data_IF_603579152646
#
_entry.id   IF_603579152646
#
_cell.length_a   1.000
_cell.length_b   1.000
_cell.length_c   1.000
_cell.angle_alpha   90.00
_cell.angle_beta   90.00
_cell.angle_gamma   90.00
#
_symmetry.space_group_name_H-M   'P 1'
#
loop_
_entity.id
_entity.type
_entity.pdbx_description
1 polymer ?
#
# COMPACT_ATOMS: atom_id res chain seq x y z
N UNK A 1 -2.60 -17.18 34.44
CA UNK A 1 -3.68 -16.81 34.11
C UNK A 1 -3.69 -15.61 34.80
N UNK A 2 -3.82 -13.95 33.64
CA UNK A 2 -3.59 -13.09 34.22
C UNK A 2 -4.53 -12.29 33.63
N UNK A 3 -5.75 -11.57 34.49
CA UNK A 3 -6.81 -10.85 33.22
C UNK A 3 -6.51 -9.84 32.94
N UNK A 4 -6.82 -9.46 31.85
CA UNK A 4 -5.79 -8.43 30.84
C UNK A 4 -7.22 -7.97 30.54
N UNK A 5 -8.16 -7.01 31.86
CA UNK A 5 -9.20 -6.94 31.44
C UNK A 5 -9.59 -5.21 31.75
N UNK A 6 -7.81 -4.95 31.98
CA UNK A 6 -7.78 -3.33 32.24
C UNK A 6 -7.40 -2.27 31.35
N UNK A 7 -7.74 -2.39 30.13
CA UNK A 7 -6.82 -1.36 29.19
C UNK A 7 -8.18 -0.84 28.28
N UNK A 8 -9.41 -1.16 28.18
CA UNK A 8 -10.10 -0.23 27.62
C UNK A 8 -11.39 0.70 28.19
N UNK A 9 -10.75 0.63 29.39
CA UNK A 9 -12.00 1.55 30.38
C UNK A 9 -11.23 3.34 29.32
N UNK A 10 -12.28 4.02 28.70
CA UNK A 10 -11.90 5.07 28.13
C UNK A 10 -11.39 5.66 27.29
N UNK A 11 -11.84 4.86 25.93
CA UNK A 11 -11.84 5.71 25.06
C UNK A 11 -13.43 6.52 24.23
N UNK A 12 -13.11 7.73 24.59
CA UNK A 12 -14.39 8.55 24.03
C UNK A 12 -14.13 8.08 22.91
N UNK A 13 -15.54 7.84 21.93
CA UNK A 13 -15.25 7.58 19.90
C UNK A 13 -14.67 9.22 20.28
N UNK A 14 -14.87 9.56 19.26
CA UNK A 14 -14.30 11.25 18.46
C UNK A 14 -15.68 11.91 19.03
N UNK A 15 -15.76 12.68 19.45
CA UNK A 15 -16.76 13.61 19.52
C UNK A 15 -16.84 14.04 17.48
N UNK A 16 -18.07 13.87 17.76
CA UNK A 16 -17.80 14.50 15.62
C UNK A 16 -18.03 16.03 16.35
N UNK A 17 -17.06 16.51 15.60
CA UNK A 17 -17.05 17.97 15.35
C UNK A 17 -17.80 18.36 14.69
N UNK A 18 -19.06 19.43 15.86
CA UNK A 18 -19.84 19.93 15.05
C UNK A 18 -19.13 21.01 14.33
N UNK A 19 -19.55 21.75 12.77
CA UNK A 19 -18.23 22.75 12.32
C UNK A 19 -17.08 23.38 12.93
N UNK A 20 -16.59 22.06 13.03
CA UNK A 20 -14.91 22.25 13.73
C UNK A 20 -13.91 22.38 12.20
N UNK A 21 -12.66 22.44 12.50
CA UNK A 21 -11.29 22.42 11.66
C UNK A 21 -11.71 21.11 11.14
N UNK A 22 -11.90 20.90 9.16
CA UNK A 22 -11.80 19.34 9.46
C UNK A 22 -10.07 18.65 9.61
N UNK A 23 -10.09 17.64 9.97
CA UNK A 23 -9.27 16.71 9.81
C UNK A 23 -8.67 16.17 8.45
N UNK A 24 -7.67 16.26 8.27
CA UNK A 24 -6.65 15.52 6.89
C UNK A 24 -6.10 14.22 7.33
N UNK A 25 -5.66 14.56 9.00
CA UNK A 25 -4.52 13.23 8.97
C UNK A 25 -4.46 13.75 10.37
N UNK A 26 -4.72 12.72 11.54
CA UNK A 26 -4.26 12.54 12.29
C UNK A 26 -3.43 11.62 13.17
N UNK A 27 -2.37 11.96 13.53
CA UNK A 27 -0.99 11.12 14.06
C UNK A 27 -0.86 11.06 15.30
N UNK A 28 -1.38 11.54 16.53
CA UNK A 28 -1.64 11.71 17.78
C UNK A 28 -0.98 10.39 18.12
N UNK A 29 -1.78 9.37 18.18
CA UNK A 29 -1.21 7.56 18.49
C UNK A 29 -0.45 6.97 17.90
N UNK A 30 -0.19 7.13 16.88
CA UNK A 30 1.01 6.68 15.53
C UNK A 30 1.62 6.96 14.50
N UNK A 31 2.64 7.05 14.54
CA UNK A 31 3.52 7.51 13.08
C UNK A 31 3.10 7.29 11.90
N UNK A 32 2.27 8.13 10.84
CA UNK A 32 1.84 7.48 9.93
C UNK A 32 2.80 7.44 8.51
N UNK A 33 3.30 6.31 8.05
CA UNK A 33 3.82 6.29 6.89
C UNK A 33 3.14 6.65 5.14
N UNK A 34 3.36 8.08 5.04
CA UNK A 34 2.42 8.65 4.03
C UNK A 34 3.00 8.52 2.23
N UNK A 35 4.29 8.18 2.80
CA UNK A 35 4.79 7.89 1.49
C UNK A 35 5.84 9.44 0.94
N UNK A 36 7.23 8.77 0.67
CA UNK A 36 8.22 10.12 0.88
C UNK A 36 7.92 10.70 -0.38
N UNK A 37 7.17 10.82 -1.38
CA UNK A 37 7.30 11.69 -2.56
C UNK A 37 5.40 11.40 -2.68
N UNK A 38 4.45 11.56 -1.58
CA UNK A 38 3.05 12.16 -1.22
C UNK A 38 2.93 13.68 -1.37
N UNK A 39 1.91 13.83 -1.37
CA UNK A 39 1.54 15.28 -0.63
C UNK A 39 1.80 15.40 0.66
N UNK A 40 1.91 14.61 1.45
CA UNK A 40 2.12 15.16 2.81
C UNK A 40 3.57 15.17 2.97
N UNK A 41 4.37 14.54 2.19
CA UNK A 41 6.16 15.10 1.99
C UNK A 41 6.19 16.40 1.53
N UNK A 42 5.75 16.78 0.65
CA UNK A 42 5.62 18.07 -0.03
C UNK A 42 5.00 19.06 1.50
N UNK A 43 3.89 18.76 2.44
CA UNK A 43 3.66 19.49 3.09
C UNK A 43 4.88 19.65 3.88
N UNK A 44 5.42 18.58 4.87
CA UNK A 44 6.51 18.99 5.53
C UNK A 44 7.89 19.79 5.11
N UNK A 45 7.92 19.45 4.03
CA UNK A 45 9.17 20.61 3.46
C UNK A 45 8.81 21.95 3.65
N UNK A 46 6.68 21.90 3.29
CA UNK A 46 6.29 23.37 2.90
C UNK A 46 6.49 24.07 4.81
N UNK A 47 5.82 23.06 5.51
CA UNK A 47 6.14 23.38 6.77
C UNK A 47 7.03 23.60 7.79
N UNK A 48 8.70 23.34 7.21
CA UNK A 48 9.80 23.24 7.67
C UNK A 48 9.96 24.37 7.36
N UNK A 49 9.67 24.67 6.10
CA UNK A 49 10.18 26.54 5.48
C UNK A 49 9.25 27.81 6.33
N UNK A 50 7.77 27.58 6.77
CA UNK A 50 7.37 28.21 7.67
C UNK A 50 7.52 28.12 9.00
N UNK A 51 7.97 27.18 9.94
CA UNK A 51 9.06 27.80 10.72
C UNK A 51 10.12 28.17 10.62
N UNK A 52 11.28 27.69 9.73
CA UNK A 52 12.45 28.67 9.30
C UNK A 52 12.25 30.63 9.09
N UNK A 53 10.99 30.53 8.20
CA UNK A 53 10.48 31.92 8.21
C UNK A 53 10.25 32.45 9.45
N UNK A 54 9.64 32.08 10.14
CA UNK A 54 9.14 32.87 12.16
C UNK A 54 9.65 32.32 12.98
N UNK A 55 11.36 31.75 12.77
CA UNK A 55 12.23 31.67 13.56
C UNK A 55 11.73 30.30 14.74
N UNK A 56 10.75 29.28 14.03
CA UNK A 56 10.80 28.67 15.18
C UNK A 56 11.03 26.93 14.02
N UNK A 57 12.48 27.30 13.68
CA UNK A 57 12.93 25.80 12.76
C UNK A 57 13.34 24.67 13.68
N UNK A 58 13.25 25.06 14.31
CA UNK A 58 14.54 24.14 15.79
C UNK A 58 13.77 23.75 16.87
N UNK A 59 13.58 21.85 16.85
CA UNK A 59 14.02 21.02 15.94
C UNK A 59 13.30 20.74 14.67
N UNK A 60 14.45 20.47 13.35
CA UNK A 60 13.65 20.18 12.42
C UNK A 60 12.63 19.26 12.24
N UNK A 61 11.48 19.77 11.40
CA UNK A 61 10.57 18.74 10.77
C UNK A 61 11.19 17.91 9.07
N UNK A 62 11.79 18.35 8.86
CA UNK A 62 13.09 17.78 7.69
C UNK A 62 14.24 18.41 8.23
N UNK A 63 15.14 17.26 8.63
CA UNK A 63 16.68 17.61 8.37
C UNK A 63 17.22 18.44 7.95
N UNK A 64 18.11 19.59 7.89
CA UNK A 64 18.88 20.14 6.51
C UNK A 64 19.77 18.92 5.84
N UNK A 65 19.38 18.63 4.55
CA UNK A 65 20.18 18.30 3.46
C UNK A 65 19.67 16.78 3.46
N UNK A 66 18.33 16.57 4.12
CA UNK A 66 17.78 15.12 4.18
C UNK A 66 16.56 15.67 2.92
N UNK A 67 15.88 14.56 2.23
CA UNK A 67 14.15 14.57 1.56
C UNK A 67 13.20 14.08 3.22
N UNK A 68 12.33 14.81 2.60
CA UNK A 68 11.17 14.75 3.82
C UNK A 68 10.68 13.06 3.09
N UNK A 69 10.97 11.99 4.31
CA UNK A 69 10.48 10.89 4.55
C UNK A 69 8.90 10.29 4.03
N UNK A 70 7.95 11.63 4.49
CA UNK A 70 6.20 11.51 4.21
C UNK A 70 5.55 10.09 5.46
N UNK A 71 6.54 10.22 6.63
CA UNK A 71 6.77 9.77 7.80
C UNK A 71 5.78 11.17 9.20
N UNK A 72 4.88 11.07 8.74
CA UNK A 72 3.96 11.95 9.52
C UNK A 72 4.04 11.54 11.15
N UNK A 73 4.90 11.65 12.13
CA UNK A 73 5.23 11.70 13.47
C UNK A 73 5.40 12.57 14.43
N UNK A 74 6.03 12.27 15.90
CA UNK A 74 6.02 13.57 16.48
C UNK A 74 7.26 14.64 15.54
N UNK A 75 7.78 14.28 15.30
CA UNK A 75 8.39 15.54 14.64
C UNK A 75 7.69 17.05 13.32
N UNK A 76 6.72 16.04 12.91
CA UNK A 76 5.96 16.76 11.98
C UNK A 76 4.57 17.12 13.21
N UNK A 77 4.07 16.51 13.87
CA UNK A 77 3.01 17.18 15.12
C UNK A 77 3.61 18.34 15.91
N UNK A 78 4.57 17.55 16.40
CA UNK A 78 5.36 19.14 17.16
C UNK A 78 5.58 20.45 16.10
N UNK A 79 5.77 20.26 14.99
CA UNK A 79 5.94 21.14 13.71
C UNK A 79 4.82 21.61 13.68
N UNK A 80 3.39 21.59 13.93
CA UNK A 80 2.56 22.15 13.27
C UNK A 80 2.35 23.01 14.87
N UNK A 81 2.59 22.46 15.83
CA UNK A 81 2.15 22.79 17.02
C UNK A 81 3.00 24.44 17.51
N UNK A 82 4.30 24.36 16.76
CA UNK A 82 5.17 25.59 17.27
C UNK A 82 4.38 26.32 15.79
N UNK A 83 4.11 26.03 14.67
CA UNK A 83 3.92 26.54 13.66
C UNK A 83 2.08 27.70 14.00
N UNK A 84 1.67 27.08 14.85
CA UNK A 84 0.76 27.73 15.33
C UNK A 84 0.74 29.43 15.88
N UNK A 85 2.03 29.37 16.87
CA UNK A 85 2.66 30.48 17.30
C UNK A 85 3.37 31.28 15.74
N UNK A 86 3.05 30.95 14.48
CA UNK A 86 3.47 31.68 13.39
C UNK A 86 2.65 33.06 13.06
N UNK A 87 2.74 33.99 12.62
CA UNK A 87 2.18 34.94 12.06
C UNK A 87 0.76 34.75 10.96
N UNK A 88 1.33 33.39 9.33
CA UNK A 88 1.27 32.89 8.59
C UNK A 88 -0.29 31.40 9.30
N UNK A 89 -0.54 31.02 10.35
CA UNK A 89 -1.05 30.14 11.33
C UNK A 89 -2.39 30.97 11.91
N UNK A 90 -1.87 32.49 11.99
CA UNK A 90 -2.99 33.28 13.08
C UNK A 90 -4.72 33.03 12.88
N UNK A 91 -5.03 32.49 11.53
CA UNK A 91 -6.22 32.11 11.22
C UNK A 91 -7.35 30.65 11.16
N UNK A 92 -5.92 30.11 11.88
CA UNK A 92 -6.45 28.47 12.35
C UNK A 92 -7.11 28.74 13.61
N UNK A 93 -8.35 28.22 13.83
CA UNK A 93 -8.83 28.49 15.19
C UNK A 93 -8.49 27.91 16.13
N UNK A 94 -8.80 28.48 17.48
CA UNK A 94 -8.33 28.30 18.48
C UNK A 94 -8.92 26.62 19.12
N UNK A 95 -9.22 26.31 18.68
CA UNK A 95 -9.98 24.82 19.22
C UNK A 95 -9.85 24.06 18.07
N UNK A 96 -9.53 24.57 17.18
CA UNK A 96 -8.85 22.95 16.18
C UNK A 96 -7.39 22.16 16.74
N UNK A 97 -8.07 21.28 16.36
CA UNK A 97 -7.54 19.74 16.67
C UNK A 97 -6.07 19.83 16.16
N UNK A 98 -5.63 20.94 15.44
CA UNK A 98 -4.29 20.90 15.49
C UNK A 98 -3.17 21.48 16.47
N UNK A 99 -3.84 22.03 17.68
CA UNK A 99 -3.09 22.47 18.89
C UNK A 99 -2.54 21.07 19.31
N UNK A 100 -2.97 19.78 19.04
CA UNK A 100 -2.81 18.05 19.71
C UNK A 100 -1.88 18.53 18.01
N UNK A 101 -1.19 18.40 17.19
CA UNK A 101 -0.96 18.54 16.37
C UNK A 101 -0.80 17.64 15.36
N UNK A 102 -2.19 17.72 15.32
CA UNK A 102 -3.53 17.20 14.07
C UNK A 102 -3.42 18.05 12.79
N UNK A 103 -2.90 17.67 11.27
CA UNK A 103 -2.80 18.15 10.38
C UNK A 103 -4.27 18.29 9.98
N UNK A 104 -5.20 19.71 10.30
CA UNK A 104 -6.25 19.87 9.90
C UNK A 104 -6.08 20.79 8.37
N UNK A 105 -7.42 20.82 7.99
CA UNK A 105 -8.13 21.90 6.88
C UNK A 105 -6.96 23.29 6.40
N UNK A 106 -7.32 23.99 7.87
CA UNK A 106 -6.88 25.05 8.21
C UNK A 106 -5.43 24.87 8.26
N UNK A 107 -4.53 24.51 8.95
CA UNK A 107 -3.35 24.17 8.66
C UNK A 107 -2.55 24.09 7.29
N UNK A 108 -3.22 22.73 6.73
CA UNK A 108 -2.66 23.40 5.06
C UNK A 108 -3.30 23.86 4.25
N UNK A 109 -4.46 24.74 4.69
CA UNK A 109 -4.23 25.97 3.58
C UNK A 109 -3.32 26.92 4.16
N UNK A 110 -3.39 27.54 5.07
CA UNK A 110 -1.62 28.61 5.80
C UNK A 110 -0.66 27.84 5.50
N UNK A 111 -0.21 26.44 5.84
CA UNK A 111 1.24 25.96 4.82
C UNK A 111 1.17 26.09 3.39
N UNK A 112 0.27 25.32 2.84
CA UNK A 112 0.21 25.34 1.74
C UNK A 112 -0.35 25.93 0.64
N UNK A 113 -0.65 27.46 1.06
CA UNK A 113 -1.45 28.04 0.44
C UNK A 113 -2.39 27.42 -0.58
N UNK A 114 -2.60 27.80 -2.01
CA UNK A 114 -3.18 27.41 -2.78
C UNK A 114 -2.77 26.05 -3.73
N UNK A 115 -2.12 25.45 -3.01
CA UNK A 115 -2.33 23.58 -3.38
C UNK A 115 -3.50 23.26 -2.62
N UNK A 116 -4.40 22.41 -3.59
CA UNK A 116 -5.40 21.44 -3.36
C UNK A 116 -5.04 20.99 -2.11
N UNK A 117 -6.29 20.52 -1.22
CA UNK A 117 -6.52 19.85 0.27
C UNK A 117 -6.43 18.44 -0.62
N UNK A 118 -5.53 17.31 -0.22
CA UNK A 118 -5.06 15.75 -0.31
C UNK A 118 -6.61 15.35 -0.65
N UNK A 119 -6.45 14.52 -1.75
CA UNK A 119 -7.65 13.96 -2.28
C UNK A 119 -8.22 12.88 -1.67
N UNK A 120 -9.17 12.24 -2.09
CA UNK A 120 -9.77 11.40 -0.93
C UNK A 120 -8.72 9.80 -1.50
N UNK A 121 -8.40 9.77 -2.80
CA UNK A 121 -6.95 9.09 -3.15
C UNK A 121 -5.65 9.05 -2.46
N UNK A 122 -5.24 10.03 -2.24
CA UNK A 122 -3.81 10.31 -1.81
C UNK A 122 -3.80 10.21 -0.09
N UNK A 123 -5.47 10.30 0.53
CA UNK A 123 -5.55 9.89 2.07
C UNK A 123 -5.78 8.43 1.72
N UNK A 124 -6.39 7.50 1.13
CA UNK A 124 -6.72 6.36 1.24
C UNK A 124 -4.83 5.52 0.96
N UNK A 125 -4.59 5.77 0.08
CA UNK A 125 -2.80 5.80 -0.43
C UNK A 125 -1.83 5.57 0.88
N UNK A 126 -2.11 6.72 1.18
CA UNK A 126 -0.95 7.12 2.68
C UNK A 126 -1.67 5.92 3.85
N UNK A 127 -3.35 5.60 4.23
CA UNK A 127 -3.50 4.76 4.83
C UNK A 127 -3.33 3.24 4.64
N UNK A 128 -3.22 2.94 3.11
CA UNK A 128 -2.72 1.20 2.95
C UNK A 128 -1.16 1.39 3.11
N UNK A 129 -0.56 2.44 2.63
CA UNK A 129 0.87 2.51 2.79
C UNK A 129 1.13 2.12 4.34
N UNK A 130 0.17 2.88 5.44
CA UNK A 130 0.90 2.68 6.88
C UNK A 130 0.84 1.12 7.44
N UNK A 131 -0.23 0.36 6.50
CA UNK A 131 -0.15 -0.89 6.52
C UNK A 131 0.82 -1.75 5.76
N UNK A 132 1.14 -1.37 4.74
CA UNK A 132 2.05 -1.99 3.86
C UNK A 132 3.41 -1.78 4.02
N UNK A 133 3.83 -0.61 4.65
CA UNK A 133 5.19 0.01 5.34
C UNK A 133 6.11 0.11 4.30
N UNK A 134 5.87 0.28 3.23
CA UNK A 134 7.00 0.22 2.39
C UNK A 134 6.89 0.83 1.61
N UNK A 135 8.14 1.65 0.75
CA UNK A 135 8.30 2.76 -0.10
C UNK A 135 9.05 2.56 -1.32
N UNK A 136 8.57 3.46 -2.44
CA UNK A 136 9.94 3.79 -3.58
C UNK A 136 10.94 3.72 -3.46
N UNK A 137 11.92 3.99 -2.22
CA UNK A 137 13.34 4.18 -1.99
C UNK A 137 13.48 3.25 -1.01
N UNK A 138 12.72 1.79 -0.93
CA UNK A 138 12.89 1.10 -0.42
C UNK A 138 13.83 -0.42 -1.44
N UNK A 139 14.58 -1.25 -0.88
CA UNK A 139 15.25 -1.97 -1.66
C UNK A 139 14.28 -3.19 -1.80
N UNK A 140 14.18 -3.44 -2.77
CA UNK A 140 13.23 -4.72 -3.31
C UNK A 140 13.44 -5.52 -2.93
N UNK A 141 12.20 -6.44 -2.03
CA UNK A 141 11.91 -7.73 -1.53
C UNK A 141 11.51 -9.34 -2.72
N UNK A 142 13.23 -9.70 -2.56
CA UNK A 142 13.78 -10.59 -3.73
C UNK A 142 12.94 -12.38 -2.60
N UNK A 143 11.96 -12.83 -3.48
CA UNK A 143 10.36 -13.77 -2.74
C UNK A 143 11.64 -14.91 -3.28
N UNK A 144 13.02 -15.14 -3.22
CA UNK A 144 13.39 -16.73 -4.18
C UNK A 144 14.05 -17.21 -2.89
N UNK A 145 13.51 -18.15 -2.42
CA UNK A 145 14.20 -18.78 -1.71
C UNK A 145 14.70 -18.08 -0.01
N UNK A 146 14.34 -17.34 0.21
CA UNK A 146 14.31 -17.18 1.92
C UNK A 146 14.19 -17.78 3.13
N UNK A 147 14.95 -17.79 3.99
CA UNK A 147 14.92 -18.94 5.03
C UNK A 147 13.71 -18.49 5.90
N UNK A 148 13.24 -19.78 6.33
CA UNK A 148 11.90 -20.08 6.77
C UNK A 148 10.66 -20.34 5.69
N UNK A 149 10.81 -19.70 4.94
CA UNK A 149 9.72 -19.99 3.66
C UNK A 149 9.76 -21.71 3.23
N UNK A 150 8.80 -22.21 3.52
CA UNK A 150 8.82 -23.87 2.98
C UNK A 150 9.06 -24.44 1.71
N UNK A 151 10.44 -25.07 1.80
CA UNK A 151 10.64 -24.96 0.07
C UNK A 151 10.27 -26.91 -0.01
N UNK A 152 10.12 -26.93 -0.96
CA UNK A 152 9.70 -28.98 -1.48
C UNK A 152 10.77 -29.07 -2.09
N UNK A 153 11.22 -30.07 -2.31
CA UNK A 153 12.20 -30.90 -3.61
C UNK A 153 10.71 -31.50 -4.43
N UNK A 154 10.25 -30.67 -5.45
CA UNK A 154 9.63 -31.73 -6.44
C UNK A 154 10.20 -32.41 -7.88
N UNK A 155 10.17 -33.66 -7.92
CA UNK A 155 10.64 -34.43 -8.86
C UNK A 155 10.19 -33.83 -10.29
N UNK A 156 11.24 -33.09 -11.30
CA UNK A 156 11.41 -32.85 -12.37
C UNK A 156 11.44 -33.73 -13.23
N UNK A 157 10.37 -33.48 -14.37
CA UNK A 157 10.18 -34.37 -15.45
C UNK A 157 11.23 -34.98 -16.24
N UNK A 158 12.51 -35.23 -15.92
CA UNK A 158 13.71 -35.45 -16.42
C UNK A 158 14.81 -34.43 -15.72
N UNK A 159 15.08 -35.04 -14.93
CA UNK A 159 16.70 -34.68 -13.97
C UNK A 159 16.36 -34.54 -12.41
N UNK A 160 17.25 -34.09 -12.03
CA UNK A 160 17.57 -33.51 -10.42
C UNK A 160 16.68 -32.50 -10.13
N UNK A 161 15.80 -33.19 -8.83
CA UNK A 161 14.42 -32.55 -8.09
C UNK A 161 14.63 -31.31 -7.70
N UNK A 162 13.81 -30.46 -8.27
CA UNK A 162 13.82 -29.37 -8.48
C UNK A 162 13.68 -28.36 -7.22
N UNK A 163 13.90 -27.50 -6.41
CA UNK A 163 13.73 -26.86 -5.00
C UNK A 163 12.87 -25.56 -5.38
N UNK A 164 11.63 -25.95 -4.99
CA UNK A 164 10.50 -25.04 -4.83
C UNK A 164 10.18 -24.58 -3.82
N UNK A 165 10.41 -22.98 -3.89
CA UNK A 165 10.52 -22.29 -2.48
C UNK A 165 9.22 -21.19 -2.95
N UNK A 166 7.90 -21.17 -1.92
CA UNK A 166 6.93 -21.17 -1.51
C UNK A 166 6.89 -19.58 -1.04
N UNK A 167 6.73 -17.90 -1.10
CA UNK A 167 6.14 -17.41 -0.51
C UNK A 167 4.53 -17.92 -0.43
N UNK A 168 4.52 -18.18 0.79
CA UNK A 168 2.82 -18.24 1.45
C UNK A 168 1.99 -17.66 1.23
N UNK A 169 1.95 -16.45 0.87
CA UNK A 169 1.13 -15.22 0.78
C UNK A 169 0.85 -14.86 -0.94
N UNK A 170 2.18 -15.10 -1.74
CA UNK A 170 1.93 -14.75 -3.26
C UNK A 170 2.79 -15.39 -3.61
N UNK A 171 3.18 -16.88 -3.72
CA UNK A 171 3.70 -18.07 -4.60
C UNK A 171 4.41 -17.62 -5.88
N UNK A 172 3.58 -16.84 -6.86
CA UNK A 172 4.09 -16.22 -7.93
C UNK A 172 4.62 -15.09 -8.05
N UNK A 173 5.25 -14.52 -6.71
CA UNK A 173 6.29 -13.00 -6.72
C UNK A 173 7.44 -13.50 -6.64
N UNK A 174 8.19 -13.18 -7.63
CA UNK A 174 10.23 -13.23 -6.95
C UNK A 174 10.13 -12.09 -7.01
N UNK A 175 9.91 -11.28 -6.97
CA UNK A 175 10.51 -9.65 -6.76
C UNK A 175 9.48 -8.54 -6.96
N UNK A 176 9.45 -8.09 -5.50
CA UNK A 176 8.67 -7.15 -5.06
C UNK A 176 9.08 -5.95 -4.77
N UNK A 177 8.60 -4.58 -5.45
CA UNK A 177 8.76 -3.10 -5.60
C UNK A 177 8.00 -2.27 -5.14
N UNK A 178 8.27 -1.42 -4.71
CA UNK A 178 6.94 -0.07 -4.50
C UNK A 178 6.15 -0.19 -3.37
N UNK A 179 5.62 1.45 -3.53
CA UNK A 179 4.67 0.68 -2.12
C UNK A 179 3.31 -0.11 -1.93
N UNK A 180 2.69 -0.28 -3.25
CA UNK A 180 1.84 -1.89 -3.39
C UNK A 180 2.13 -2.88 -3.48
N UNK A 181 3.68 -2.86 -3.86
CA UNK A 181 4.30 -4.43 -3.74
C UNK A 181 3.99 -4.59 -5.20
N UNK A 182 4.69 -3.46 -6.09
CA UNK A 182 4.44 -4.39 -7.53
C UNK A 182 5.69 -5.73 -7.63
N UNK A 183 5.05 -6.52 -8.51
CA UNK A 183 5.56 -7.83 -8.49
C UNK A 183 6.26 -7.82 -9.44
N UNK A 184 7.41 -9.32 -9.96
CA UNK A 184 7.57 -9.55 -11.34
C UNK A 184 7.45 -10.97 -11.40
N UNK A 185 6.61 -11.47 -11.66
CA UNK A 185 5.69 -12.99 -11.78
C UNK A 185 4.71 -12.71 -12.43
N UNK A 186 3.76 -13.81 -11.75
CA UNK A 186 2.20 -13.74 -12.67
C UNK A 186 1.49 -12.12 -12.56
N UNK A 187 1.82 -11.18 -12.24
CA UNK A 187 1.30 -9.91 -12.37
C UNK A 187 2.29 -9.20 -13.48
N UNK A 188 3.74 -9.84 -13.88
CA UNK A 188 4.42 -8.40 -14.66
C UNK A 188 4.69 -7.23 -13.99
N UNK A 189 3.66 -6.33 -12.94
CA UNK A 189 3.88 -4.96 -12.50
C UNK A 189 5.10 -4.32 -12.84
N UNK A 190 6.36 -4.51 -12.03
CA UNK A 190 7.44 -4.05 -12.19
C UNK A 190 8.06 -4.16 -13.65
N UNK A 191 7.61 -5.41 -14.42
CA UNK A 191 8.16 -5.04 -16.01
C UNK A 191 7.17 -3.92 -16.76
N UNK A 192 6.04 -3.88 -16.39
CA UNK A 192 5.14 -2.87 -17.29
C UNK A 192 5.63 -1.45 -16.94
N UNK A 193 5.88 -1.10 -15.41
CA UNK A 193 6.11 0.49 -14.85
C UNK A 193 7.66 0.59 -15.49
N UNK A 194 8.76 -0.32 -15.11
CA UNK A 194 9.78 -0.10 -15.74
C UNK A 194 9.84 -0.18 -17.77
N UNK A 195 8.69 -0.43 -18.27
CA UNK A 195 8.72 -0.58 -19.84
C UNK A 195 7.90 1.11 -20.13
N UNK A 196 6.64 1.46 -19.50
CA UNK A 196 6.21 2.55 -19.63
C UNK A 196 7.01 3.43 -19.01
N UNK A 197 8.16 3.51 -18.00
CA UNK A 197 8.96 4.83 -17.89
C UNK A 197 10.00 4.77 -18.86
N UNK A 198 10.37 3.82 -19.44
CA UNK A 198 11.56 3.82 -20.49
C UNK A 198 10.95 4.15 -21.91
N UNK A 199 10.00 4.09 -22.07
CA UNK A 199 9.56 4.81 -23.39
C UNK A 199 9.31 6.21 -23.65
N UNK A 200 8.99 6.63 -22.38
CA UNK A 200 8.99 8.10 -21.48
C UNK A 200 10.00 8.80 -21.70
N UNK A 201 11.25 8.46 -21.05
CA UNK A 201 12.48 8.52 -20.95
C UNK A 201 13.46 7.20 -20.65
N UNK A 202 14.13 7.08 -21.92
CA UNK A 202 14.74 6.34 -22.18
C UNK A 202 16.23 6.61 -21.58
N UNK A 203 16.69 7.11 -21.47
CA UNK A 203 18.41 7.58 -20.53
C UNK A 203 17.77 7.74 -19.53
N UNK A 204 16.88 8.01 -18.56
CA UNK A 204 16.72 7.60 -17.06
C UNK A 204 17.03 6.26 -16.82
N UNK A 205 16.31 5.46 -17.19
CA UNK A 205 16.11 3.76 -16.98
C UNK A 205 17.41 2.99 -17.94
N UNK A 206 17.96 3.72 -18.69
CA UNK A 206 19.39 3.64 -19.19
C UNK A 206 20.34 3.88 -18.28
N UNK A 207 20.35 4.99 -18.08
CA UNK A 207 21.44 5.03 -16.63
C UNK A 207 21.18 4.68 -15.32
N UNK A 208 20.14 4.09 -15.04
CA UNK A 208 19.69 3.37 -13.58
C UNK A 208 20.24 2.10 -13.41
N UNK A 209 20.13 1.35 -14.65
CA UNK A 209 20.53 -0.02 -15.57
C UNK A 209 22.15 -0.31 -15.56
N UNK A 210 23.15 0.88 -16.71
CA UNK A 210 24.37 1.02 -16.66
C UNK A 210 24.68 -0.86 -17.46
N UNK A 211 25.27 -1.19 -16.84
CA UNK A 211 25.56 -2.45 -17.37
C UNK A 211 24.80 -3.47 -17.40
N UNK A 212 23.77 -3.57 -16.78
CA UNK A 212 22.23 -4.36 -16.54
C UNK A 212 21.12 -4.10 -17.89
N UNK A 213 21.73 -3.21 -18.66
CA UNK A 213 20.76 -2.95 -19.46
C UNK A 213 19.97 -3.89 -20.48
N UNK A 214 20.85 -4.84 -20.96
CA UNK A 214 20.64 -6.02 -21.69
C UNK A 214 19.46 -6.75 -21.03
N UNK A 215 20.21 -7.15 -19.77
CA UNK A 215 19.33 -7.55 -19.13
C UNK A 215 18.17 -7.21 -18.21
N UNK A 216 17.80 -5.67 -18.44
CA UNK A 216 16.60 -5.27 -18.22
C UNK A 216 15.58 -5.60 -19.69
N UNK A 217 16.22 -5.41 -20.35
CA UNK A 217 15.79 -5.50 -21.81
C UNK A 217 14.68 -6.89 -22.18
N UNK A 218 16.13 -8.03 -21.95
CA UNK A 218 15.75 -9.34 -21.99
C UNK A 218 14.26 -9.70 -20.86
N UNK A 219 14.52 -8.80 -19.70
CA UNK A 219 13.04 -9.10 -18.41
C UNK A 219 12.37 -8.38 -19.10
N UNK A 220 11.63 -7.50 -19.78
CA UNK A 220 10.67 -6.71 -20.50
C UNK A 220 10.39 -8.44 -21.53
N UNK A 221 10.61 -9.19 -21.94
CA UNK A 221 10.33 -10.20 -23.09
C UNK A 221 9.74 -11.12 -22.26
N UNK A 222 10.10 -11.67 -20.90
CA UNK A 222 10.20 -13.04 -20.00
C UNK A 222 8.33 -12.16 -19.81
N UNK A 223 7.85 -14.15 -20.14
CA UNK A 223 6.22 -14.34 -19.91
C UNK A 223 5.87 -14.44 -18.83
N UNK A 224 5.12 -13.76 -18.20
CA UNK A 224 4.59 -14.35 -17.13
C UNK A 224 3.77 -15.18 -17.36
N UNK A 225 3.34 -15.71 -16.36
CA UNK A 225 1.90 -16.83 -16.32
C UNK A 225 0.96 -17.01 -15.54
N UNK A 226 -0.10 -17.62 -16.00
CA UNK A 226 -1.21 -17.04 -14.89
C UNK A 226 -1.54 -17.37 -13.50
N UNK A 227 -2.30 -17.02 -12.36
CA UNK A 227 -2.25 -17.14 -11.02
C UNK A 227 -2.15 -18.61 -10.58
N UNK A 228 -2.56 -19.51 -11.09
CA UNK A 228 -2.74 -20.61 -10.68
C UNK A 228 -2.09 -22.04 -9.98
N UNK A 229 -0.57 -21.85 -10.84
CA UNK A 229 0.59 -22.61 -10.48
C UNK A 229 1.76 -21.77 -10.89
N UNK A 230 2.03 -20.48 -11.29
CA UNK A 230 3.41 -20.47 -11.54
C UNK A 230 4.30 -21.00 -12.63
N UNK A 231 3.69 -21.79 -12.75
CA UNK A 231 4.35 -22.48 -14.20
C UNK A 231 4.56 -21.37 -15.68
N UNK A 232 4.00 -20.85 -15.37
CA UNK A 232 4.40 -19.50 -16.40
C UNK A 232 5.09 -18.40 -16.56
N UNK A 233 5.86 -18.70 -15.01
CA UNK A 233 6.72 -17.96 -14.39
C UNK A 233 7.77 -18.52 -14.53
N UNK A 234 8.26 -19.70 -14.66
CA UNK A 234 9.46 -20.08 -14.45
C UNK A 234 10.79 -19.38 -15.35
N UNK A 235 10.69 -18.76 -16.49
CA UNK A 235 11.19 -17.93 -16.76
C UNK A 235 11.66 -17.38 -16.24
N UNK A 236 10.94 -15.81 -15.74
CA UNK A 236 10.73 -14.88 -14.93
C UNK A 236 11.50 -15.58 -13.50
N UNK A 237 11.31 -16.31 -13.12
CA UNK A 237 11.63 -16.76 -11.86
C UNK A 237 13.54 -16.67 -12.10
N UNK A 238 13.93 -18.08 -13.10
CA UNK A 238 15.03 -18.24 -13.29
C UNK A 238 16.24 -17.23 -13.83
N UNK A 239 15.25 -16.20 -14.37
CA UNK A 239 16.09 -15.12 -14.94
C UNK A 239 16.68 -14.39 -13.30
N UNK A 240 15.30 -13.82 -12.55
CA UNK A 240 15.73 -13.22 -11.09
C UNK A 240 16.51 -13.79 -10.43
N UNK A 241 17.06 -15.42 -10.51
CA UNK A 241 17.22 -16.46 -9.71
C UNK A 241 18.91 -15.98 -10.34
N UNK A 242 19.34 -15.94 -11.42
CA UNK A 242 20.56 -15.78 -11.81
C UNK A 242 20.95 -14.25 -11.65
N UNK A 243 20.43 -13.59 -11.41
CA UNK A 243 20.32 -12.45 -10.88
C UNK A 243 21.11 -12.22 -9.49
N UNK A 244 20.25 -13.01 -8.73
CA UNK A 244 20.04 -13.08 -7.24
C UNK A 244 21.18 -13.55 -6.63
N UNK A 245 21.88 -14.91 -7.41
CA UNK A 245 23.18 -15.50 -7.33
C UNK A 245 24.01 -14.85 -7.48
N UNK A 246 24.25 -14.00 -8.28
CA UNK A 246 25.37 -13.39 -8.28
C UNK A 246 25.33 -11.70 -8.03
N UNK A 247 26.03 -11.55 -6.60
CA UNK A 247 26.31 -10.47 -5.83
C UNK A 247 26.23 -9.39 -6.58
N UNK A 248 27.28 -9.07 -7.30
CA UNK A 248 27.37 -7.19 -7.76
C UNK A 248 25.98 -7.40 -8.83
N UNK A 249 25.82 -7.96 -9.63
CA UNK A 249 24.13 -7.99 -10.31
C UNK A 249 22.94 -7.67 -9.69
N UNK A 250 23.25 -8.65 -8.70
CA UNK A 250 22.22 -8.34 -7.63
C UNK A 250 22.05 -6.12 -6.61
N UNK A 251 23.26 -6.57 -6.39
CA UNK A 251 23.34 -4.77 -5.99
C UNK A 251 22.81 -3.62 -7.11
N UNK A 252 23.19 -4.28 -8.96
CA UNK A 252 23.12 -3.31 -9.24
C UNK A 252 21.31 -2.79 -9.89
N UNK A 253 21.08 -4.12 -9.48
CA UNK A 253 19.47 -3.97 -9.75
C UNK A 253 18.74 -3.70 -8.52
N UNK A 254 19.40 -3.50 -6.90
CA UNK A 254 18.84 -3.07 -5.89
C UNK A 254 18.93 -1.68 -6.29
N UNK A 255 20.35 -0.82 -6.73
CA UNK A 255 20.47 -0.45 -6.78
C UNK A 255 19.50 0.91 -7.98
N UNK A 256 19.68 0.15 -8.77
CA UNK A 256 18.92 0.85 -9.66
C UNK A 256 17.27 0.83 -9.66
N UNK A 257 16.70 -0.21 -8.99
CA UNK A 257 15.12 0.09 -8.39
C UNK A 257 15.00 1.26 -7.88
N UNK A 258 16.17 1.43 -6.39
CA UNK A 258 16.30 2.33 -5.52
C UNK A 258 16.29 4.00 -6.21
N UNK A 259 17.39 4.04 -7.47
CA UNK A 259 17.49 5.18 -8.17
C UNK A 259 16.16 5.52 -8.82
N UNK A 260 16.06 4.39 -9.37
CA UNK A 260 14.52 4.67 -10.27
C UNK A 260 13.13 5.03 -8.94
N UNK A 261 13.19 4.33 -7.74
CA UNK A 261 11.99 4.96 -6.72
C UNK A 261 11.92 6.48 -7.00
N UNK A 262 12.97 7.57 -6.95
CA UNK A 262 13.39 8.65 -6.66
C UNK A 262 13.03 9.35 -8.27
N UNK A 263 12.52 8.64 -9.56
CA UNK A 263 12.19 9.28 -10.77
C UNK A 263 10.84 9.53 -10.46
N UNK A 264 10.57 11.08 -11.12
CA UNK A 264 8.69 11.23 -10.80
C UNK A 264 8.25 10.27 -11.88
N UNK A 265 8.95 10.21 -13.38
CA UNK A 265 8.45 9.97 -14.71
C UNK A 265 8.04 7.91 -14.41
N UNK A 266 8.83 7.39 -13.20
CA UNK A 266 9.08 5.74 -12.82
C UNK A 266 7.77 5.92 -11.87
N UNK A 267 7.22 6.81 -10.89
CA UNK A 267 6.45 7.23 -9.95
C UNK A 267 5.02 7.13 -10.36
N UNK A 268 4.96 8.21 -11.45
CA UNK A 268 3.76 8.36 -12.58
C UNK A 268 3.12 7.13 -13.36
N UNK A 269 4.28 6.16 -14.42
CA UNK A 269 4.19 5.21 -15.10
C UNK A 269 3.57 4.03 -13.51
N UNK A 270 4.05 4.20 -12.43
CA UNK A 270 3.38 3.00 -11.45
C UNK A 270 2.32 3.51 -10.68
N UNK A 271 1.81 4.56 -10.36
CA UNK A 271 0.54 5.18 -10.25
C UNK A 271 -0.34 4.99 -11.59
N UNK A 272 -0.30 5.34 -12.85
CA UNK A 272 -1.09 4.73 -13.85
C UNK A 272 -1.26 3.41 -14.40
N UNK A 273 -0.27 2.62 -13.98
CA UNK A 273 -0.63 1.52 -13.77
C UNK A 273 -1.68 0.70 -13.01
N UNK A 274 -1.33 0.95 -12.12
CA UNK A 274 -2.60 1.06 -11.11
C UNK A 274 -3.79 1.46 -11.36
N UNK A 275 -3.61 2.53 -11.23
CA UNK A 275 -5.08 3.20 -12.19
C UNK A 275 -5.82 2.30 -13.62
N UNK A 276 -5.40 1.75 -13.97
CA UNK A 276 -5.45 1.35 -14.77
C UNK A 276 -6.80 0.25 -14.87
N UNK A 277 -7.73 -0.10 -16.59
CA UNK A 277 -8.41 -0.97 -16.55
C UNK A 277 -7.89 -2.18 -15.97
N UNK A 278 -6.95 -2.61 -16.34
CA UNK A 278 -6.21 -3.81 -16.59
C UNK A 278 -5.61 -4.37 -15.11
N UNK A 279 -5.83 -3.82 -14.03
CA UNK A 279 -5.18 -3.37 -12.60
C UNK A 279 -6.51 -3.30 -11.39
N UNK A 280 -6.07 -2.67 -10.74
CA UNK A 280 -6.32 -1.79 -9.92
C UNK A 280 -7.89 -0.81 -10.13
N UNK A 281 -8.29 -0.39 -11.31
CA UNK A 281 -9.15 0.21 -11.63
C UNK A 281 -10.46 0.02 -11.91
N UNK A 282 -10.02 -1.92 -13.10
CA UNK A 282 -11.46 -2.19 -13.12
C UNK A 282 -12.03 -3.06 -11.41
N UNK A 283 -10.93 -3.62 -10.71
CA UNK A 283 -11.52 -3.96 -9.43
C UNK A 283 -12.02 -3.31 -8.60
N UNK A 284 -11.99 -2.22 -8.41
CA UNK A 284 -12.43 -0.99 -7.49
C UNK A 284 -13.99 -0.71 -8.68
N UNK A 285 -13.95 -0.57 -9.50
CA UNK A 285 -15.30 -0.79 -10.29
C UNK A 285 -16.65 -2.00 -9.75
N UNK A 286 -15.32 -2.70 -9.82
CA UNK A 286 -16.34 -4.14 -9.34
C UNK A 286 -17.19 -4.20 -8.14
N UNK A 287 -15.80 -3.86 -7.01
CA UNK A 287 -16.72 -3.63 -5.59
C UNK A 287 -17.14 -2.44 -5.71
N UNK A 288 -16.95 -1.06 -6.27
CA UNK A 288 -18.81 -0.44 -6.25
C UNK A 288 -19.82 -0.64 -7.11
N UNK A 289 -19.54 -1.76 -7.99
CA UNK A 289 -21.00 -2.74 -8.74
C UNK A 289 -21.67 -3.40 -7.57
N UNK A 290 -21.09 -4.21 -6.70
CA UNK A 290 -21.24 -4.97 -5.39
C UNK A 290 -21.93 -4.17 -4.71
N UNK A 291 -21.50 -2.97 -4.32
CA UNK A 291 -22.17 -1.71 -3.51
C UNK A 291 -23.79 -1.50 -4.15
N UNK A 292 -23.56 -1.31 -5.36
CA UNK A 292 -24.68 -0.93 -6.31
C UNK A 292 -25.56 -1.86 -6.11
N UNK A 293 -24.96 -2.90 -6.69
CA UNK A 293 -26.17 -4.06 -6.55
C UNK A 293 -27.28 -4.27 -5.15
N UNK A 294 -26.22 -4.16 -4.32
CA UNK A 294 -27.08 -3.71 -2.80
C UNK A 294 -28.06 -2.39 -2.47
N UNK A 295 -27.78 -2.19 -3.13
CA UNK A 295 -28.51 -0.79 -3.32
C UNK A 295 -28.26 0.57 -2.32
N UNK A 296 -26.11 0.40 -2.27
CA UNK A 296 -25.74 1.50 -1.44
C UNK A 296 -24.56 2.13 -2.59
N UNK A 297 -24.44 3.35 -1.89
CA UNK A 297 -23.20 3.89 -2.79
C UNK A 297 -22.24 4.03 -1.85
N UNK A 298 -20.91 4.43 -2.37
CA UNK A 298 -19.50 4.15 -1.83
C UNK A 298 -19.75 5.61 -1.16
N UNK A 299 -18.67 5.79 -0.30
CA UNK A 299 -18.37 6.73 0.42
C UNK A 299 -16.82 6.51 0.33
N UNK A 300 -16.45 7.92 1.22
CA UNK A 300 -14.91 8.22 1.22
C UNK A 300 -14.34 6.95 1.89
N UNK A 301 -14.92 6.22 2.75
CA UNK A 301 -13.96 5.29 3.46
C UNK A 301 -14.68 3.96 2.85
N UNK A 302 -15.52 3.57 1.96
CA UNK A 302 -15.62 2.49 1.43
C UNK A 302 -14.91 2.29 -0.15
N UNK A 303 -14.71 3.47 -0.63
CA UNK A 303 -13.21 3.63 -1.61
C UNK A 303 -11.72 3.67 -0.73
N UNK A 304 -11.56 3.50 0.23
CA UNK A 304 -10.31 3.57 1.04
C UNK A 304 -10.00 1.80 1.10
N UNK A 305 -11.55 1.22 1.57
CA UNK A 305 -11.36 -0.38 1.78
C UNK A 305 -11.91 -1.34 1.11
N UNK A 306 -12.76 -0.16 -0.38
CA UNK A 306 -11.86 -1.26 -1.72
C UNK A 306 -10.93 -1.40 -2.31
N UNK A 307 -9.97 0.10 -2.22
CA UNK A 307 -8.43 0.26 -2.43
C UNK A 307 -7.71 -0.71 -1.85
N UNK A 308 -7.73 -0.94 -0.59
CA UNK A 308 -6.94 -1.72 0.03
C UNK A 308 -7.28 -3.60 0.25
N UNK A 309 -8.52 -3.38 -0.10
CA UNK A 309 -8.77 -5.01 -0.22
C UNK A 309 -8.32 -5.53 -1.75
N UNK A 310 -7.90 -4.52 -2.67
CA UNK A 310 -7.70 -4.75 -3.87
C UNK A 310 -6.31 -5.19 -3.93
N UNK A 311 -5.23 -4.15 -3.12
CA UNK A 311 -4.40 -4.21 -2.56
C UNK A 311 -3.56 -5.65 -2.21
N UNK A 312 -4.48 -6.09 -0.69
CA UNK A 312 -4.28 -7.21 -0.52
C UNK A 312 -5.04 -8.54 -0.65
N UNK A 313 -6.30 -8.64 -1.00
CA UNK A 313 -7.23 -9.69 -1.75
C UNK A 313 -7.19 -10.13 -3.20
N UNK A 314 -6.95 -8.37 -3.69
CA UNK A 314 -7.40 -8.55 -5.09
C UNK A 314 -9.10 -8.38 -5.45
N UNK A 315 -9.13 -9.42 -6.76
CA UNK A 315 -10.63 -9.05 -6.99
C UNK A 315 -11.94 -9.24 -5.50
N UNK A 316 -12.89 -8.53 -5.88
CA UNK A 316 -14.47 -9.00 -4.98
C UNK A 316 -14.84 -10.41 -5.14
N UNK A 317 -15.73 -10.94 -4.25
CA UNK A 317 -16.26 -12.10 -4.25
C UNK A 317 -17.18 -11.98 -5.76
N UNK A 318 -17.35 -13.62 -6.37
CA UNK A 318 -17.99 -13.42 -7.37
C UNK A 318 -19.31 -12.92 -7.15
N UNK A 319 -20.03 -11.70 -7.74
CA UNK A 319 -21.38 -10.87 -8.08
C UNK A 319 -22.52 -11.74 -7.84
N UNK A 320 -22.70 -13.31 -7.38
CA UNK A 320 -23.84 -14.18 -7.67
C UNK A 320 -25.19 -13.98 -6.61
N UNK A 321 -25.92 -14.79 -7.28
CA UNK A 321 -27.11 -14.22 -6.52
C UNK A 321 -26.67 -14.76 -4.81
N UNK A 322 -25.96 -16.04 -4.50
CA UNK A 322 -25.75 -16.33 -3.05
C UNK A 322 -25.22 -15.10 -2.07
N UNK A 323 -23.82 -14.81 -2.90
CA UNK A 323 -22.97 -13.77 -2.30
C UNK A 323 -23.79 -12.75 -2.43
N UNK A 324 -24.57 -11.91 -2.89
CA UNK A 324 -25.99 -11.23 -2.96
C UNK A 324 -26.46 -10.97 -1.75
N UNK A 325 -27.21 -12.53 -1.51
CA UNK A 325 -28.21 -13.10 -0.58
C UNK A 325 -27.27 -12.89 0.89
N UNK A 326 -26.40 -13.47 0.71
CA UNK A 326 -25.23 -13.36 2.33
C UNK A 326 -25.36 -12.24 2.97
N UNK A 327 -24.79 -11.07 1.34
CA UNK A 327 -24.26 -10.01 2.18
C UNK A 327 -25.79 -9.01 2.41
N UNK A 328 -26.75 -9.14 2.06
CA UNK A 328 -28.27 -9.07 1.99
C UNK A 328 -28.52 -9.41 3.79
N UNK A 329 -28.37 -10.31 3.47
CA UNK A 329 -29.18 -10.98 5.26
C UNK A 329 -27.74 -10.91 6.20
N UNK A 330 -26.81 -10.33 6.07
CA UNK A 330 -25.71 -10.23 6.87
C UNK A 330 -26.02 -8.87 7.46
N UNK A 331 -25.81 -7.62 6.50
CA UNK A 331 -26.47 -6.14 6.71
C UNK A 331 -28.01 -6.15 7.19
N UNK A 332 -28.82 -6.94 6.98
CA UNK A 332 -30.16 -6.77 7.48
C UNK A 332 -29.85 -6.98 9.29
N UNK A 333 -28.88 -8.43 9.75
CA UNK A 333 -28.65 -8.03 11.28
C UNK A 333 -27.70 -7.27 11.85
N UNK A 334 -27.00 -6.43 11.16
CA UNK A 334 -26.01 -5.42 11.72
C UNK A 334 -26.89 -4.15 12.09
N UNK A 335 -27.50 -4.48 12.75
CA UNK A 335 -28.53 -3.15 13.24
C UNK A 335 -27.87 -2.46 14.10
N UNK A 336 -27.01 -2.55 14.86
CA UNK A 336 -26.16 -1.80 15.80
C UNK A 336 -25.37 -0.88 14.88
N UNK A 337 -24.59 -0.92 13.60
CA UNK A 337 -23.94 -0.10 13.45
C UNK A 337 -24.72 1.31 12.41
N UNK A 338 -23.75 2.68 12.99
CA UNK A 338 -24.51 3.54 12.56
C UNK A 338 -24.56 4.26 10.93
N UNK A 339 -24.14 3.33 10.21
CA UNK A 339 -23.96 3.50 8.98
C UNK A 339 -24.05 1.42 7.97
N UNK A 340 -25.49 2.31 7.12
CA UNK A 340 -25.30 0.88 6.46
C UNK A 340 -24.09 0.15 5.42
N UNK A 341 -23.48 1.29 5.18
CA UNK A 341 -22.08 1.17 4.88
C UNK A 341 -21.06 0.66 5.40
N UNK A 342 -20.86 0.67 6.52
CA UNK A 342 -19.93 0.61 7.72
C UNK A 342 -20.35 -1.37 7.87
N UNK A 343 -21.74 -1.61 7.63
CA UNK A 343 -22.42 -2.86 8.14
C UNK A 343 -21.98 -3.34 6.77
N UNK A 344 -21.87 -2.85 5.58
CA UNK A 344 -21.64 -3.90 4.55
C UNK A 344 -20.79 -4.27 4.15
N UNK A 345 -19.60 -3.33 4.78
CA UNK A 345 -17.98 -3.57 4.95
C UNK A 345 -17.34 -4.49 6.10
N UNK A 346 -18.29 -4.75 7.26
CA UNK A 346 -17.82 -5.83 8.17
C UNK A 346 -18.42 -6.92 7.80
N UNK A 347 -19.78 -6.90 7.27
CA UNK A 347 -20.43 -8.26 6.23
C UNK A 347 -19.31 -8.94 4.92
N UNK A 348 -18.54 -7.81 4.37
CA UNK A 348 -18.10 -8.24 3.45
C UNK A 348 -16.35 -8.90 4.20
N UNK A 349 -16.18 -8.48 5.18
CA UNK A 349 -15.12 -8.65 5.47
C UNK A 349 -15.11 -10.08 6.13
N UNK A 350 -16.13 -10.39 6.78
CA UNK A 350 -16.43 -12.05 7.27
C UNK A 350 -16.78 -12.67 6.31
N UNK A 351 -17.28 -12.49 5.02
CA UNK A 351 -17.56 -13.46 3.98
C UNK A 351 -16.43 -13.97 2.62
N UNK A 352 -15.24 -12.51 2.90
CA UNK A 352 -14.38 -12.91 1.87
C UNK A 352 -13.18 -12.70 2.88
N UNK A 353 -12.50 -13.88 3.86
CA UNK A 353 -11.11 -13.59 4.42
C UNK A 353 -10.11 -13.65 3.89
N UNK A 354 -9.13 -13.61 4.49
CA UNK A 354 -7.85 -13.61 3.63
C UNK A 354 -7.38 -15.92 3.93
N UNK A 355 -7.07 -16.11 2.90
CA UNK A 355 -6.91 -17.24 2.54
C UNK A 355 -5.89 -17.92 3.82
N UNK A 356 -4.35 -17.17 3.98
CA UNK A 356 -3.58 -17.45 4.56
C UNK A 356 -3.17 -16.33 6.21
N UNK A 357 -3.52 -14.99 5.56
CA UNK A 357 -3.16 -13.38 6.77
C UNK A 357 -4.82 -13.55 7.16
N UNK A 358 -5.13 -14.50 7.52
CA UNK A 358 -7.12 -14.08 8.21
C UNK A 358 -7.33 -12.95 9.06
N UNK A 359 -6.25 -13.36 10.05
CA UNK A 359 -6.51 -12.44 11.20
C UNK A 359 -5.76 -10.77 11.07
N UNK A 360 -4.93 -10.42 10.53
CA UNK A 360 -4.04 -9.54 9.85
C UNK A 360 -5.37 -8.82 8.50
N UNK A 361 -5.90 -9.56 8.29
CA UNK A 361 -6.92 -9.22 7.02
C UNK A 361 -8.39 -8.68 7.87
N UNK A 362 -8.57 -9.31 8.76
CA UNK A 362 -9.77 -8.99 10.21
C UNK A 362 -9.16 -7.93 10.52
N UNK A 363 -8.17 -7.69 11.31
CA UNK A 363 -7.74 -6.51 11.75
C UNK A 363 -7.50 -5.18 10.89
N UNK A 364 -7.12 -5.44 9.72
CA UNK A 364 -7.04 -3.98 8.91
C UNK A 364 -8.50 -3.64 8.24
N UNK A 365 -9.23 -4.78 8.16
CA UNK A 365 -10.91 -4.00 7.76
C UNK A 365 -11.32 -3.98 9.03
N UNK A 366 -11.34 -3.93 9.96
CA UNK A 366 -11.78 -3.17 10.99
C UNK A 366 -11.93 -2.21 11.66
N UNK A 367 -10.22 -1.50 11.19
CA UNK A 367 -10.09 -0.37 11.10
C UNK A 367 -10.95 0.37 9.87
N UNK A 368 -12.14 -0.23 9.34
CA UNK A 368 -12.89 0.50 8.52
C UNK A 368 -13.81 0.55 9.08
N UNK A 369 -14.56 -0.18 9.85
CA UNK A 369 -15.73 0.48 10.42
C UNK A 369 -15.59 0.21 12.50
N UNK A 370 -14.87 0.22 12.78
CA UNK A 370 -14.81 0.55 14.60
C UNK A 370 -15.24 1.28 14.74
N UNK A 371 -15.38 3.20 14.53
CA UNK A 371 -15.95 4.00 14.52
C UNK A 371 -17.72 3.68 14.05
N UNK A 372 -17.83 3.19 13.41
CA UNK A 372 -19.04 3.00 13.02
C UNK A 372 -19.91 1.93 14.08
N UNK A 373 -19.60 1.48 15.06
CA UNK A 373 -19.75 0.53 15.51
C UNK A 373 -19.80 1.17 17.60
N UNK A 374 -21.19 0.92 18.55
CA UNK A 374 -21.06 1.11 19.52
C UNK A 374 -19.79 0.39 20.25
N UNK A 375 -19.84 0.83 21.38
CA UNK A 375 -18.58 -0.11 22.51
C UNK A 375 -19.64 -1.34 22.61
N UNK A 376 -18.65 -2.53 22.68
CA UNK A 376 -19.29 -4.08 22.61
C UNK A 376 -19.91 -4.47 21.64
N UNK A 377 -20.38 -3.71 20.56
CA UNK A 377 -20.71 -4.33 19.11
C UNK A 377 -19.94 -5.00 18.59
N UNK A 378 -18.72 -5.11 18.57
CA UNK A 378 -17.78 -5.73 17.97
C UNK A 378 -17.49 -6.65 18.67
N UNK A 379 -17.52 -7.89 17.91
CA UNK A 379 -16.95 -9.92 18.68
C UNK A 379 -15.78 -9.63 19.08
N UNK A 380 -15.45 -10.28 20.11
CA UNK A 380 -13.65 -11.15 20.39
C UNK A 380 -12.70 -11.13 19.88
N UNK A 381 -13.50 -11.84 18.70
CA UNK A 381 -12.51 -12.02 17.97
C UNK A 381 -11.48 -10.66 16.73
N UNK A 382 -13.06 -10.04 16.32
CA UNK A 382 -12.75 -8.60 15.77
C UNK A 382 -11.86 -7.80 16.37
N UNK A 383 -12.02 -7.67 17.75
CA UNK A 383 -11.14 -6.76 19.29
C UNK A 383 -9.99 -7.43 19.37
N UNK A 384 -10.05 -8.73 19.36
CA UNK A 384 -8.63 -9.84 19.48
C UNK A 384 -7.35 -9.25 18.01
N UNK A 385 -7.72 -9.38 16.88
CA UNK A 385 -7.69 -8.95 15.50
C UNK A 385 -7.19 -7.71 15.84
N UNK A 386 -7.54 -6.81 15.89
CA UNK A 386 -7.18 -5.58 15.83
C UNK A 386 -6.32 -4.80 16.52
N UNK A 387 -6.40 -5.85 18.06
CA UNK A 387 -5.57 -5.55 19.35
C UNK A 387 -4.18 -5.98 19.21
N UNK A 388 -3.85 -7.15 18.50
CA UNK A 388 -3.10 -7.66 18.20
C UNK A 388 -2.30 -7.38 16.96
N UNK A 389 -2.49 -6.39 16.32
CA UNK A 389 -1.90 -6.04 15.06
C UNK A 389 -1.58 -4.46 15.45
N UNK A 390 -1.88 -3.70 16.78
CA UNK A 390 -1.52 -2.31 16.96
C UNK A 390 0.41 -2.19 16.55
N UNK A 391 0.33 -1.12 15.97
CA UNK A 391 -0.36 0.05 15.81
C UNK A 391 -1.05 0.25 14.29
N UNK A 392 -2.10 -0.31 13.92
CA UNK A 392 -2.86 -0.03 12.34
C UNK A 392 -3.65 0.95 12.82
N UNK A 393 -3.66 2.28 11.94
CA UNK A 393 -4.39 3.10 11.84
C UNK A 393 -6.00 3.01 11.74
N UNK A 394 -6.79 3.11 12.08
CA UNK A 394 -8.24 3.36 11.82
C UNK A 394 -8.44 4.78 10.95
N UNK A 395 -9.64 4.63 9.80
CA UNK A 395 -10.40 5.02 9.15
C UNK A 395 -10.43 6.66 9.18
N UNK A 396 -10.55 6.80 10.75
CA UNK A 396 -10.87 8.56 11.25
C UNK A 396 -9.48 9.10 10.96
N UNK A 397 -8.20 8.25 11.05
CA UNK A 397 -7.22 9.03 11.03
C UNK A 397 -6.88 9.82 9.98
N UNK A 398 -7.46 9.65 8.52
CA UNK A 398 -7.29 9.92 7.56
C UNK A 398 -7.93 10.86 7.17
N UNK A 399 -8.81 11.31 7.87
CA UNK A 399 -9.74 12.91 7.57
C UNK A 399 -11.33 12.17 7.02
N UNK A 400 -11.30 10.67 6.54
CA UNK A 400 -12.17 9.95 5.68
C UNK A 400 -13.72 10.03 6.32
N UNK A 401 -14.40 10.08 5.27
CA UNK A 401 -16.01 10.60 5.61
C UNK A 401 -16.74 9.60 5.03
N UNK A 402 -17.52 9.03 6.20
CA UNK A 402 -18.69 7.39 5.86
C UNK A 402 -20.20 8.09 5.22
N UNK A 403 -20.09 9.76 5.02
CA UNK A 403 -21.35 10.26 4.79
C UNK A 403 -20.85 10.89 3.66
N UNK A 404 -19.77 11.09 3.18
CA UNK A 404 -19.69 11.94 1.69
C UNK A 404 -19.26 11.02 0.54
N UNK A 405 -20.07 10.79 -0.68
CA UNK A 405 -20.19 9.92 -1.42
C UNK A 405 -18.87 10.29 -2.58
N UNK A 406 -17.90 8.78 -2.45
CA UNK A 406 -16.88 8.85 -3.16
C UNK A 406 -17.09 8.94 -4.79
N UNK A 407 -16.90 9.48 -5.90
CA UNK A 407 -16.59 9.08 -7.40
C UNK A 407 -15.00 8.40 -7.45
N UNK A 408 -15.73 6.60 -8.08
CA UNK A 408 -15.29 6.13 -8.33
C UNK A 408 -14.49 6.49 -10.27
N UNK A 409 -13.34 6.77 -9.57
CA UNK A 409 -11.94 7.22 -11.00
C UNK A 409 -13.11 5.86 -12.62
N UNK A 410 -12.85 7.00 -13.69
CA UNK A 410 -12.79 5.66 -14.54
C UNK A 410 -11.69 5.15 -15.13
N UNK A 411 -11.63 4.30 -15.06
CA UNK A 411 -9.89 3.38 -15.62
C UNK A 411 -9.99 3.87 -17.08
N UNK A 412 -8.32 3.92 -17.64
CA UNK A 412 -8.56 3.85 -18.69
C UNK A 412 -7.69 2.14 -19.16
N UNK A 413 -7.87 1.68 -20.38
CA UNK A 413 -7.02 0.24 -20.47
C UNK A 413 -5.97 0.46 -20.79
N UNK A 414 -4.78 0.17 -20.47
CA UNK A 414 -3.35 0.09 -20.63
C UNK A 414 -3.17 0.34 -22.17
N UNK A 415 -3.47 -0.17 -22.82
CA UNK A 415 -3.61 -0.14 -24.11
C UNK A 415 -3.46 1.61 -24.90
N UNK A 416 -3.69 2.36 -23.94
CA UNK A 416 -4.06 3.87 -24.13
C UNK A 416 -3.10 4.31 -22.82
N UNK A 417 -2.03 3.60 -22.68
CA UNK A 417 -1.22 4.17 -21.61
C UNK A 417 0.73 4.28 -22.21
N UNK A 418 -0.08 3.55 -22.97
CA UNK A 418 1.79 3.39 -24.20
C UNK A 418 1.96 2.49 -24.60
N UNK A 419 3.06 1.43 -25.32
CA UNK A 419 3.09 0.20 -25.64
C UNK A 419 2.88 -0.72 -24.59
N UNK A 420 2.00 -1.65 -25.09
CA UNK A 420 2.22 -2.65 -24.29
C UNK A 420 3.97 -3.28 -24.30
N UNK A 421 4.59 -3.79 -23.51
CA UNK A 421 5.95 -4.49 -23.34
C UNK A 421 5.84 -6.13 -24.33
N UNK A 422 6.82 -6.24 -24.91
CA UNK A 422 7.26 -7.03 -26.11
C UNK A 422 6.86 -8.49 -26.04
N UNK A 423 5.47 -9.14 -25.92
CA UNK A 423 5.39 -10.28 -25.95
C UNK A 423 6.56 -11.30 -26.29
N UNK A 424 7.16 -12.22 -25.22
CA UNK A 424 8.40 -13.34 -25.78
C UNK A 424 7.50 -13.93 -26.72
N UNK A 425 8.37 -14.20 -27.97
CA UNK A 425 8.57 -15.20 -28.60
C UNK A 425 9.51 -15.75 -27.91
N UNK A 426 9.14 -17.29 -27.92
CA UNK A 426 10.10 -18.29 -27.40
C UNK A 426 11.25 -18.09 -26.64
N UNK A 427 11.62 -18.01 -24.87
CA UNK A 427 12.26 -17.34 -23.82
C UNK A 427 14.04 -17.82 -24.57
N UNK A 428 14.60 -16.23 -25.03
CA UNK A 428 15.76 -16.87 -24.89
C UNK A 428 16.97 -16.81 -23.50
N UNK A 429 16.65 -18.03 -22.77
CA UNK A 429 17.41 -17.49 -21.41
C UNK A 429 18.30 -17.97 -22.09
N UNK A 430 19.95 -17.59 -21.24
CA UNK A 430 20.94 -17.97 -21.35
C UNK A 430 20.79 -19.85 -21.01
N UNK A 431 22.19 -20.08 -20.83
CA UNK A 431 22.42 -21.45 -20.52
C UNK A 431 22.71 -21.52 -18.94
N UNK A 432 23.09 -19.96 -18.43
CA UNK A 432 23.36 -19.88 -16.73
C UNK A 432 21.91 -19.45 -16.04
N UNK A 433 20.97 -18.68 -16.76
CA UNK A 433 19.90 -18.37 -16.55
C UNK A 433 18.78 -19.66 -16.79
N UNK A 434 18.81 -21.10 -17.53
CA UNK A 434 18.23 -22.16 -17.97
C UNK A 434 18.20 -22.85 -16.78
N UNK A 435 19.81 -22.98 -15.90
CA UNK A 435 19.90 -24.04 -14.56
C UNK A 435 19.19 -23.46 -13.27
N UNK A 436 17.76 -21.92 -13.30
CA UNK A 436 17.52 -22.05 -12.42
C UNK A 436 17.87 -21.71 -11.29
N UNK A 437 17.57 -21.44 -9.79
CA UNK A 437 18.06 -21.62 -8.54
C UNK A 437 18.61 -22.90 -8.27
N UNK A 438 20.26 -23.17 -8.07
CA UNK A 438 20.94 -24.17 -7.67
C UNK A 438 20.15 -24.66 -6.15
N UNK A 439 20.00 -25.86 -6.52
CA UNK A 439 19.37 -26.46 -4.86
C UNK A 439 20.41 -26.37 -3.75
N UNK A 440 20.45 -26.18 -3.28
CA UNK A 440 20.55 -26.61 -1.78
C UNK A 440 21.79 -24.82 -1.65
N UNK A 441 21.52 -23.70 -2.03
CA UNK A 441 22.54 -22.79 -1.91
C UNK A 441 21.41 -22.19 -0.54
N UNK A 442 22.30 -22.20 0.70
CA UNK A 442 22.15 -21.40 1.68
C UNK A 442 21.69 -19.86 1.75
N UNK A 443 21.02 -19.30 1.80
CA UNK A 443 20.68 -17.69 1.22
C UNK A 443 20.92 -17.11 2.73
N UNK A 444 21.88 -16.08 3.03
CA UNK A 444 21.88 -15.36 4.15
C UNK A 444 20.55 -14.80 4.45
N UNK A 445 20.28 -15.11 5.48
CA UNK A 445 19.24 -14.26 6.59
C UNK A 445 19.30 -13.24 6.44
N UNK A 446 18.69 -12.28 5.83
CA UNK A 446 18.14 -10.71 5.81
C UNK A 446 16.83 -10.89 6.82
N UNK A 447 17.29 -11.31 8.71
CA UNK A 447 16.73 -10.93 9.68
C UNK A 447 15.96 -9.68 9.31
N UNK A 448 14.41 -9.12 9.18
CA UNK A 448 14.27 -7.87 9.50
C UNK A 448 14.48 -7.67 10.50
N UNK A 449 15.03 -6.20 11.27
CA UNK A 449 15.42 -5.33 12.02
C UNK A 449 14.43 -5.76 12.99
N UNK A 450 14.43 -6.28 14.34
CA UNK A 450 13.41 -6.41 14.70
C UNK A 450 12.46 -5.35 15.49
N UNK A 451 11.46 -5.18 14.89
CA UNK A 451 10.28 -3.94 15.15
C UNK A 451 11.20 -3.61 16.41
N UNK A 452 11.11 -1.86 16.35
CA UNK A 452 11.22 -1.33 17.72
C UNK A 452 10.17 -0.84 18.56
N UNK A 453 10.04 -2.10 19.62
CA UNK A 453 8.47 -1.53 20.48
C UNK A 453 8.98 -0.05 20.73
#
# INVERSE_FOLDING_TARGET
MIPIVALFAGVPGPARPADGDKIILDATRYDILAGRYSVFARFQESLQRTLNACGKGTPPVVPAGEEPTGRIGVATREGIQRALECAALRDVPRDSPAKDGVLTESVWRAVMGRAPLPTVHERADALILSYEATDFGDAPEWNLCQDGQRGELRPSKGGSPDFVCYNESDPCSFLTWGPRGATAGAGREIQWVLWMAWHRSPGEIESAFGSELDSLQRFFRLKGGGKKNCDGDIPVKHFLCAIWTDPPRRKAWEDALAKLGHSENVRRAYAELYASEDFDGAKLRDYASLWKKLGLRPTEVDYAFFLDRITHLGEPPDEDDEVLHKMRACIQKENRAISINAAARRCLSHLQPHDTQADYRLARDVGYYLDAYPEGALTEKEIQAWAGYVPLSAVHNFGLSDVTPARIPNAAPMSSLGAKPPHAGSSELTSSELRGCPAGVLWPVHRRPPRQE
#
